data_IF_861192514689
#
_entry.id   IF_861192514689
#
_cell.length_a   1.000
_cell.length_b   1.000
_cell.length_c   1.000
_cell.angle_alpha   90.00
_cell.angle_beta   90.00
_cell.angle_gamma   90.00
#
_symmetry.space_group_name_H-M   'P 1'
#
loop_
_entity.id
_entity.type
_entity.pdbx_description
1 polymer ?
#
# COMPACT_ATOMS: atom_id res chain seq x y z
N UNK A 1 -2.50 -8.41 16.52
CA UNK A 1 -3.54 -9.52 16.60
C UNK A 1 -3.71 -10.74 14.88
N UNK A 2 -2.68 -11.71 15.14
CA UNK A 2 -2.90 -12.54 13.89
C UNK A 2 -4.10 -12.32 13.24
N UNK A 3 -4.45 -12.62 11.77
CA UNK A 3 -5.55 -13.08 11.48
C UNK A 3 -6.03 -14.87 11.86
N UNK A 4 -7.49 -14.99 11.63
CA UNK A 4 -8.19 -15.89 11.97
C UNK A 4 -7.86 -17.02 10.70
N UNK A 5 -7.38 -18.15 10.81
CA UNK A 5 -6.68 -19.70 10.46
C UNK A 5 -8.43 -19.57 9.37
N UNK A 6 -7.79 -20.22 7.96
CA UNK A 6 -8.66 -20.19 6.85
C UNK A 6 -10.03 -19.01 6.79
N UNK A 7 -9.44 -17.85 6.71
CA UNK A 7 -10.25 -16.57 6.50
C UNK A 7 -9.64 -15.76 5.19
N UNK A 8 -8.56 -16.52 4.69
CA UNK A 8 -8.37 -16.05 3.26
C UNK A 8 -8.96 -16.44 1.72
N UNK A 9 -10.19 -16.45 2.16
CA UNK A 9 -11.02 -16.87 1.23
C UNK A 9 -12.04 -15.80 0.88
N UNK A 10 -12.63 -15.10 -0.16
CA UNK A 10 -13.45 -13.91 -0.29
C UNK A 10 -12.54 -12.81 -0.61
N UNK A 11 -13.25 -11.57 -1.05
CA UNK A 11 -12.90 -10.83 -1.36
C UNK A 11 -12.74 -9.52 -0.05
N UNK A 12 -11.41 -8.85 -0.10
CA UNK A 12 -10.39 -8.01 0.76
C UNK A 12 -10.75 -6.54 0.42
N UNK A 13 -10.47 -5.52 0.79
CA UNK A 13 -10.11 -4.38 0.97
C UNK A 13 -9.48 -3.54 2.01
N UNK A 14 -7.57 -3.16 1.35
CA UNK A 14 -6.85 -2.99 2.00
C UNK A 14 -6.89 -1.58 1.95
N UNK A 15 -6.29 -0.98 2.99
CA UNK A 15 -5.71 0.88 2.49
C UNK A 15 -4.13 0.75 2.98
N UNK A 16 -3.47 1.33 2.55
CA UNK A 16 -2.51 1.72 2.74
C UNK A 16 -1.92 3.01 2.79
N UNK A 17 -1.48 3.51 4.13
CA UNK A 17 -1.04 5.16 4.26
C UNK A 17 0.16 4.98 5.00
N UNK A 18 0.82 6.54 4.28
CA UNK A 18 1.96 7.20 4.56
C UNK A 18 1.85 8.41 4.84
N UNK A 19 2.32 8.54 6.16
CA UNK A 19 2.28 10.21 6.83
C UNK A 19 3.70 10.57 6.81
N UNK A 20 4.05 11.53 6.59
CA UNK A 20 5.32 12.19 6.45
C UNK A 20 5.51 12.64 8.06
N UNK A 21 4.48 13.60 8.68
CA UNK A 21 4.92 14.02 9.49
C UNK A 21 5.22 13.19 11.03
N UNK A 22 5.11 11.86 10.76
CA UNK A 22 5.18 11.05 11.74
C UNK A 22 6.12 10.29 11.23
N UNK A 23 6.23 10.05 10.15
CA UNK A 23 6.71 8.87 8.98
C UNK A 23 6.35 7.58 9.55
N UNK A 24 4.98 7.45 9.37
CA UNK A 24 4.26 6.29 9.92
C UNK A 24 3.60 6.11 8.63
N UNK A 25 4.04 4.43 8.60
CA UNK A 25 3.21 3.40 7.61
C UNK A 25 2.30 2.85 8.20
N UNK A 26 1.21 2.78 7.77
CA UNK A 26 -0.12 2.15 8.45
C UNK A 26 -1.04 1.60 7.40
N UNK A 27 -1.17 0.27 7.51
CA UNK A 27 -2.09 -0.87 6.67
C UNK A 27 -3.75 -1.10 7.50
N UNK A 28 -4.80 -1.06 6.80
CA UNK A 28 -5.83 -1.78 7.07
C UNK A 28 -6.21 -2.09 6.12
N UNK A 29 -6.91 -3.56 6.77
CA UNK A 29 -7.36 -4.54 5.96
C UNK A 29 -8.91 -5.03 7.04
N UNK A 30 -10.10 -5.38 5.56
CA UNK A 30 -11.34 -5.13 6.02
C UNK A 30 -11.53 -6.65 5.68
N UNK A 31 -12.18 -7.61 5.63
CA UNK A 31 -12.88 -8.75 5.03
C UNK A 31 -14.61 -8.23 4.92
N UNK A 32 -14.85 -8.44 3.48
CA UNK A 32 -15.54 -7.32 2.56
C UNK A 32 -16.78 -8.99 3.01
N UNK A 33 -16.33 -9.76 2.76
CA UNK A 33 -17.32 -10.78 3.04
C UNK A 33 -17.67 -11.63 4.53
N UNK A 34 -16.74 -11.07 4.97
CA UNK A 34 -17.10 -11.50 6.37
C UNK A 34 -16.96 -9.96 7.28
N UNK A 35 -17.38 -9.11 7.24
CA UNK A 35 -17.54 -7.94 8.09
C UNK A 35 -17.64 -7.75 9.56
N UNK A 36 -17.85 -8.97 10.49
CA UNK A 36 -18.22 -9.34 11.48
C UNK A 36 -16.73 -9.91 12.41
N UNK A 37 -15.71 -9.84 11.44
CA UNK A 37 -14.23 -10.24 11.95
C UNK A 37 -13.72 -8.68 12.17
N UNK A 38 -14.46 -7.60 11.64
CA UNK A 38 -14.01 -6.18 11.65
C UNK A 38 -12.95 -5.81 10.98
N UNK A 39 -11.84 -4.42 11.32
CA UNK A 39 -10.63 -3.92 10.47
C UNK A 39 -9.31 -4.54 11.51
N UNK A 40 -8.33 -5.02 10.59
CA UNK A 40 -7.37 -5.65 11.03
C UNK A 40 -5.96 -4.29 10.89
N UNK A 41 -5.17 -3.86 11.88
CA UNK A 41 -4.43 -2.62 11.63
C UNK A 41 -3.42 -2.64 11.90
N UNK A 42 -2.25 -2.12 10.92
CA UNK A 42 -0.62 -2.90 11.54
C UNK A 42 -0.21 -1.26 11.39
N UNK A 43 1.39 -0.81 12.30
CA UNK A 43 1.58 0.41 11.79
C UNK A 43 3.13 0.18 12.17
N UNK A 44 4.14 0.81 11.25
CA UNK A 44 5.15 1.18 11.69
C UNK A 44 5.73 2.46 11.62
N UNK A 45 6.82 2.91 12.26
CA UNK A 45 7.97 4.17 11.80
C UNK A 45 8.67 3.82 11.00
N UNK A 46 8.72 4.44 9.93
CA UNK A 46 9.66 4.03 8.91
C UNK A 46 9.83 5.08 8.41
N UNK A 47 11.20 5.82 8.13
CA UNK A 47 12.12 6.83 7.31
C UNK A 47 11.97 6.37 6.10
N UNK A 48 11.64 5.95 4.71
CA UNK A 48 11.72 6.23 3.55
C UNK A 48 13.40 6.13 2.89
N UNK A 49 13.49 7.16 3.25
CA UNK A 49 14.75 7.87 2.89
C UNK A 49 16.22 7.09 3.50
N UNK A 50 15.89 6.76 4.95
CA UNK A 50 17.08 5.94 5.54
C UNK A 50 17.04 4.23 5.45
N UNK A 51 15.51 4.22 4.32
CA UNK A 51 15.50 2.75 4.00
C UNK A 51 15.72 2.38 2.42
N UNK A 52 16.53 3.97 1.91
CA UNK A 52 16.72 3.19 1.13
C UNK A 52 16.24 3.93 -0.42
N UNK A 53 14.72 4.29 0.02
CA UNK A 53 13.99 4.53 -1.02
C UNK A 53 14.62 5.62 -2.29
N UNK A 54 14.55 5.67 -3.33
CA UNK A 54 14.78 6.88 -3.97
C UNK A 54 13.75 8.19 -4.33
N UNK A 55 14.06 9.19 -4.92
CA UNK A 55 13.26 10.30 -5.04
C UNK A 55 12.00 9.96 -5.85
N UNK A 56 12.36 8.97 -6.81
CA UNK A 56 10.92 8.26 -7.91
C UNK A 56 10.91 7.08 -7.72
N UNK A 57 10.09 6.28 -7.23
CA UNK A 57 9.72 5.49 -7.16
C UNK A 57 8.63 4.73 -7.97
N UNK A 58 8.35 3.76 -8.44
CA UNK A 58 7.20 2.56 -8.79
C UNK A 58 6.55 2.24 -7.72
N UNK A 59 5.02 2.17 -7.62
CA UNK A 59 4.26 1.89 -7.25
C UNK A 59 3.07 0.71 -7.84
N UNK A 60 3.24 -0.70 -7.29
CA UNK A 60 2.31 -1.83 -7.69
C UNK A 60 2.41 -2.79 -6.61
N UNK A 61 1.66 -3.77 -7.13
CA UNK A 61 1.35 -5.58 -6.82
C UNK A 61 1.86 -6.47 -6.85
N UNK A 62 2.57 -7.29 -5.88
CA UNK A 62 3.43 -8.66 -6.29
C UNK A 62 2.24 -10.08 -5.52
N UNK A 63 2.22 -10.98 -5.70
CA UNK A 63 1.97 -12.18 -5.23
C UNK A 63 2.91 -13.68 -6.01
N UNK A 64 3.03 -14.61 -4.91
CA UNK A 64 3.58 -15.13 -5.26
C UNK A 64 2.77 -16.89 -4.35
N UNK A 65 3.00 -17.90 -4.88
CA UNK A 65 2.92 -19.38 -4.29
C UNK A 65 4.05 -19.86 -4.30
N UNK A 66 3.71 -20.76 -3.23
CA UNK A 66 4.60 -21.79 -3.12
C UNK A 66 4.15 -23.43 -3.37
N UNK A 67 4.70 -24.64 -2.30
CA UNK A 67 3.48 -25.98 -1.74
C UNK A 67 2.25 -25.65 -1.93
N UNK A 68 1.77 -24.77 -1.46
CA UNK A 68 0.10 -24.37 -1.66
C UNK A 68 -0.47 -23.70 -2.83
N UNK A 69 -1.35 -23.79 -3.20
CA UNK A 69 -2.05 -22.68 -3.92
C UNK A 69 -2.87 -22.36 -4.04
N UNK A 70 -2.92 -20.58 -3.94
CA UNK A 70 -4.19 -19.49 -3.92
C UNK A 70 -4.26 -18.67 -5.24
N UNK A 71 -5.04 -17.94 -5.37
CA UNK A 71 -5.19 -17.12 -6.27
C UNK A 71 -5.49 -15.64 -6.07
N UNK A 72 -4.19 -14.92 -6.79
CA UNK A 72 -3.82 -13.66 -6.19
C UNK A 72 -4.67 -12.94 -7.38
N UNK A 73 -6.35 -11.72 -7.15
CA UNK A 73 -6.87 -10.81 -8.01
C UNK A 73 -6.65 -10.07 -7.33
N UNK A 74 -6.38 -8.76 -8.32
CA UNK A 74 -6.37 -7.51 -8.00
C UNK A 74 -7.85 -6.99 -8.65
N UNK A 75 -9.04 -6.82 -8.03
CA UNK A 75 -10.53 -6.22 -8.58
C UNK A 75 -10.60 -4.44 -8.83
N UNK A 76 -9.63 -4.24 -7.78
CA UNK A 76 -10.18 -2.31 -8.37
C UNK A 76 -8.77 -1.97 -7.57
N UNK A 77 -7.91 -0.51 -7.66
CA UNK A 77 -6.92 -0.49 -7.14
C UNK A 77 -7.12 1.21 -6.92
N UNK A 78 -6.85 2.84 -6.52
CA UNK A 78 -6.00 3.63 -6.40
C UNK A 78 -5.22 4.03 -6.12
N UNK A 79 -4.41 4.82 -6.48
CA UNK A 79 -3.44 5.32 -5.85
C UNK A 79 -3.00 6.92 -5.71
N UNK A 80 -3.25 7.54 -4.41
CA UNK A 80 -2.98 8.87 -4.79
C UNK A 80 -1.85 9.19 -3.57
N UNK A 81 -0.80 10.20 -4.08
CA UNK A 81 0.50 10.85 -3.49
C UNK A 81 0.36 12.05 -3.25
N UNK A 82 0.84 12.64 -2.28
CA UNK A 82 1.01 14.58 -2.33
C UNK A 82 2.64 15.21 -2.16
N UNK A 83 2.99 15.81 -2.67
CA UNK A 83 4.24 16.15 -2.13
C UNK A 83 4.50 17.50 -2.22
N UNK A 84 4.27 18.29 -0.57
CA UNK A 84 4.00 19.20 -0.34
C UNK A 84 5.49 20.35 -0.58
N UNK A 85 6.02 20.54 -1.80
CA UNK A 85 6.43 21.62 -2.23
C UNK A 85 6.48 23.05 -0.92
N UNK A 86 7.18 23.12 -0.43
CA UNK A 86 7.71 24.40 0.04
C UNK A 86 7.90 25.29 -1.09
N UNK A 87 7.57 25.95 -2.54
CA UNK A 87 7.73 26.62 -3.31
C UNK A 87 8.22 27.84 -2.78
N UNK A 88 10.05 27.78 -2.70
CA UNK A 88 10.36 29.19 -4.13
C UNK A 88 10.14 28.90 -5.08
N UNK A 89 9.59 29.76 -5.74
CA UNK A 89 8.65 29.34 -7.09
C UNK A 89 9.64 29.28 -7.94
N UNK A 90 10.09 28.33 -8.69
CA UNK A 90 10.47 28.17 -10.30
C UNK A 90 11.04 26.84 -10.63
N UNK A 91 9.93 25.75 -11.29
CA UNK A 91 10.18 25.24 -12.71
C UNK A 91 9.24 24.00 -13.12
N UNK A 92 8.75 23.99 -14.33
CA UNK A 92 8.07 23.12 -15.06
C UNK A 92 8.46 21.69 -14.72
N UNK A 93 7.69 20.98 -14.75
CA UNK A 93 7.76 19.39 -14.89
C UNK A 93 6.70 18.27 -14.70
N UNK A 94 5.93 18.21 -15.53
CA UNK A 94 4.99 17.47 -15.23
C UNK A 94 5.86 16.46 -16.13
N UNK A 95 6.03 14.79 -15.97
CA UNK A 95 5.70 13.84 -16.75
C UNK A 95 5.80 12.45 -15.53
N UNK A 96 4.74 11.27 -15.53
CA UNK A 96 5.31 10.05 -14.77
C UNK A 96 5.00 9.33 -15.81
N UNK A 97 5.74 7.99 -16.55
CA UNK A 97 5.56 6.65 -17.55
C UNK A 97 4.84 5.86 -16.49
N UNK A 98 4.18 5.33 -16.81
CA UNK A 98 3.53 3.56 -16.30
C UNK A 98 4.00 2.67 -16.88
N UNK A 99 5.19 1.83 -16.00
CA UNK A 99 5.55 0.70 -16.38
C UNK A 99 4.92 -0.34 -15.29
N UNK A 100 4.29 -0.77 -16.22
CA UNK A 100 3.87 -2.61 -15.55
C UNK A 100 4.83 -3.71 -15.86
N UNK A 101 5.28 -4.26 -14.82
CA UNK A 101 5.64 -5.73 -14.62
C UNK A 101 4.93 -6.78 -14.48
#
# INVERSE_FOLDING_TARGET
MALPDGSFNGTMSAWVRYETDMSTLSVTLRFDDLPELGLYNVSAIVDFKDAGLPAYAAVGFSGATGDFIERHQILSWSFESTLTSLAVVNKTGSAVEFVVM
#
